data_IF_770502866326
#
_entry.id   IF_770502866326
#
_cell.length_a   1.000
_cell.length_b   1.000
_cell.length_c   1.000
_cell.angle_alpha   90.00
_cell.angle_beta   90.00
_cell.angle_gamma   90.00
#
_symmetry.space_group_name_H-M   'P 1'
#
loop_
_entity.id
_entity.type
_entity.pdbx_description
1 polymer ?
#
# COMPACT_ATOMS: atom_id res chain seq x y z
N UNK A 1 -26.08 26.80 3.59
CA UNK A 1 -25.12 27.25 5.21
C UNK A 1 -25.64 28.76 5.45
N UNK A 2 -25.31 29.10 6.54
CA UNK A 2 -25.81 30.72 7.09
C UNK A 2 -24.28 30.59 8.23
N UNK A 3 -23.33 31.07 7.92
CA UNK A 3 -22.11 31.81 8.89
C UNK A 3 -22.35 33.13 9.27
N UNK A 4 -22.87 33.37 10.41
CA UNK A 4 -22.99 34.99 10.74
C UNK A 4 -24.36 35.38 10.16
N UNK A 5 -24.08 36.82 9.70
CA UNK A 5 -25.27 37.07 8.89
C UNK A 5 -25.25 36.90 7.41
N UNK A 6 -24.37 35.43 6.76
CA UNK A 6 -24.18 35.59 5.47
C UNK A 6 -24.85 34.50 4.94
N UNK A 7 -25.90 34.16 3.93
CA UNK A 7 -25.96 32.95 3.64
C UNK A 7 -25.32 32.34 2.38
N UNK A 8 -24.81 31.06 2.24
CA UNK A 8 -24.21 30.83 1.48
C UNK A 8 -24.77 29.80 0.53
N UNK A 9 -24.90 29.83 -1.00
CA UNK A 9 -26.09 28.73 -1.83
C UNK A 9 -24.77 28.21 -2.11
N UNK A 10 -23.67 28.21 -2.20
CA UNK A 10 -23.02 26.92 -2.56
C UNK A 10 -22.95 25.65 -1.81
N UNK A 11 -22.23 24.90 -2.70
CA UNK A 11 -22.50 23.45 -1.92
C UNK A 11 -21.39 22.91 -1.22
N UNK A 12 -20.48 24.07 -1.67
CA UNK A 12 -18.98 24.00 -0.96
C UNK A 12 -18.30 24.87 -0.39
N UNK A 13 -17.18 25.54 0.49
CA UNK A 13 -16.68 26.49 1.07
C UNK A 13 -14.97 26.43 0.94
N UNK A 14 -14.48 27.11 0.70
CA UNK A 14 -12.92 26.43 1.15
C UNK A 14 -12.29 27.49 2.50
N UNK A 15 -11.83 27.10 3.50
CA UNK A 15 -11.67 27.44 4.38
C UNK A 15 -9.91 27.75 3.92
N UNK A 16 -9.28 29.07 3.68
CA UNK A 16 -8.06 29.48 3.66
C UNK A 16 -7.36 30.09 5.20
N UNK A 17 -6.14 29.67 5.19
CA UNK A 17 -5.49 30.62 5.94
C UNK A 17 -4.98 32.03 5.66
N UNK A 18 -5.07 32.55 6.01
CA UNK A 18 -5.01 34.02 6.69
C UNK A 18 -3.60 34.79 5.42
N UNK A 19 -2.51 33.39 5.86
CA UNK A 19 -1.38 34.30 5.51
C UNK A 19 -0.61 32.46 5.05
N UNK A 20 0.54 32.15 4.37
CA UNK A 20 0.99 31.38 4.18
C UNK A 20 1.16 30.06 5.52
N UNK A 21 0.22 30.14 6.21
CA UNK A 21 -0.09 29.10 7.16
C UNK A 21 -0.32 27.85 6.76
N UNK A 22 -0.85 27.21 8.15
CA UNK A 22 -1.24 25.96 8.17
C UNK A 22 -2.94 26.20 8.54
N UNK A 23 -3.57 24.83 8.35
CA UNK A 23 -4.93 25.04 9.14
C UNK A 23 -4.95 23.49 10.03
N UNK A 24 -5.36 23.89 11.23
CA UNK A 24 -5.28 22.49 12.08
C UNK A 24 -6.67 21.87 11.93
N UNK A 25 -6.97 20.93 11.97
CA UNK A 25 -8.24 20.33 12.14
C UNK A 25 -8.03 19.12 13.44
N UNK A 26 -8.38 18.70 14.26
CA UNK A 26 -7.99 17.26 15.07
C UNK A 26 -6.36 17.30 15.55
N UNK A 27 -6.05 18.28 15.99
CA UNK A 27 -4.78 18.73 16.38
C UNK A 27 -3.53 18.45 15.21
N UNK A 28 -4.10 18.43 13.95
CA UNK A 28 -3.12 17.84 12.78
C UNK A 28 -3.29 19.08 12.11
N UNK A 29 -1.78 19.48 11.60
CA UNK A 29 -1.72 20.34 10.90
C UNK A 29 -1.72 20.17 9.29
N UNK A 30 -2.73 20.85 8.10
CA UNK A 30 -2.62 20.92 6.82
C UNK A 30 -1.95 21.94 6.08
N UNK A 31 -1.24 21.63 5.11
CA UNK A 31 -1.07 22.46 4.20
C UNK A 31 -2.23 22.97 3.11
N UNK A 32 -2.01 24.25 2.64
CA UNK A 32 -3.19 24.56 1.52
C UNK A 32 -4.78 25.07 1.82
N UNK A 33 -5.61 24.46 1.60
CA UNK A 33 -6.95 25.32 2.03
C UNK A 33 -7.81 23.68 2.31
N UNK A 34 -8.74 23.55 3.41
CA UNK A 34 -9.94 22.66 3.57
C UNK A 34 -11.18 23.34 2.65
N UNK A 35 -11.46 22.42 1.53
CA UNK A 35 -13.23 22.15 0.95
C UNK A 35 -14.13 21.59 2.25
N UNK A 36 -15.26 22.25 2.09
CA UNK A 36 -15.91 21.95 3.66
C UNK A 36 -17.10 21.39 2.51
N UNK A 37 -17.62 20.53 1.53
CA UNK A 37 -18.71 20.30 1.26
C UNK A 37 -19.58 19.30 1.80
N UNK A 38 -20.68 20.06 1.86
CA UNK A 38 -21.64 19.44 2.55
C UNK A 38 -22.39 18.07 1.43
N UNK A 39 -23.18 16.88 2.13
CA UNK A 39 -24.09 15.71 1.60
C UNK A 39 -25.15 16.00 2.40
N UNK A 40 -26.46 15.13 1.99
CA UNK A 40 -27.20 15.40 2.45
C UNK A 40 -27.38 14.98 4.38
N UNK A 41 -26.63 13.56 4.93
CA UNK A 41 -26.71 13.64 6.05
C UNK A 41 -24.81 13.83 6.75
N UNK A 42 -24.13 14.62 5.99
CA UNK A 42 -22.67 14.75 6.71
C UNK A 42 -21.95 15.90 5.94
N UNK A 43 -20.76 16.03 6.57
CA UNK A 43 -19.70 17.15 6.09
C UNK A 43 -18.68 16.45 5.90
N UNK A 44 -18.22 16.55 3.97
CA UNK A 44 -16.48 16.29 4.05
C UNK A 44 -15.62 17.28 4.29
N UNK A 45 -14.78 16.68 4.98
CA UNK A 45 -13.80 17.95 5.15
C UNK A 45 -12.52 17.40 4.09
N UNK A 46 -12.23 18.16 3.23
CA UNK A 46 -11.08 17.77 2.14
C UNK A 46 -9.96 18.83 2.28
N UNK A 47 -8.91 17.97 2.32
CA UNK A 47 -7.31 19.21 2.21
C UNK A 47 -7.36 19.19 0.79
N UNK A 48 -7.67 20.56 0.12
CA UNK A 48 -7.29 20.78 -0.74
C UNK A 48 -5.64 21.64 -0.93
N UNK A 49 -5.05 20.67 -1.86
CA UNK A 49 -3.52 21.53 -1.93
C UNK A 49 -2.88 21.03 -3.02
N UNK A 50 -1.59 21.50 -3.49
CA UNK A 50 -1.06 21.47 -4.71
C UNK A 50 -0.04 19.86 -4.78
N UNK A 51 -0.23 19.50 -5.59
CA UNK A 51 0.50 17.99 -5.84
C UNK A 51 2.00 18.28 -5.00
N UNK A 52 2.81 19.40 -5.05
CA UNK A 52 4.33 18.65 -4.59
C UNK A 52 4.43 19.08 -3.20
N UNK A 53 3.52 19.78 -2.31
CA UNK A 53 2.76 20.13 -0.73
C UNK A 53 2.24 19.01 -0.19
N UNK A 54 1.77 18.27 -1.14
CA UNK A 54 1.34 17.04 -0.60
C UNK A 54 1.88 15.74 -0.73
N UNK A 55 2.67 15.88 -1.90
CA UNK A 55 3.72 14.82 -1.66
C UNK A 55 5.07 14.80 -0.32
N UNK A 56 5.09 16.87 0.10
CA UNK A 56 6.03 16.56 1.40
C UNK A 56 5.10 16.06 2.75
N UNK A 57 4.10 15.70 2.83
CA UNK A 57 2.96 15.45 3.77
C UNK A 57 3.57 13.72 3.86
N UNK A 58 3.13 13.25 2.56
CA UNK A 58 3.33 11.68 2.05
C UNK A 58 4.66 10.83 2.50
N UNK A 59 5.68 11.46 1.70
CA UNK A 59 7.18 10.44 1.81
C UNK A 59 7.33 10.49 3.44
N UNK A 60 7.41 11.20 4.06
CA UNK A 60 7.76 10.62 5.33
C UNK A 60 7.06 9.71 6.14
N UNK A 61 5.91 9.49 5.70
CA UNK A 61 4.91 8.65 6.12
C UNK A 61 5.02 7.29 5.64
N UNK A 62 5.39 7.33 4.49
CA UNK A 62 5.31 6.30 3.17
C UNK A 62 6.46 5.09 3.47
N UNK A 63 7.40 6.06 3.80
CA UNK A 63 9.17 5.71 3.59
C UNK A 63 10.28 6.29 4.97
N UNK A 64 11.00 5.32 5.64
CA UNK A 64 11.58 5.82 6.51
C UNK A 64 13.07 6.87 6.40
N UNK A 65 13.26 8.06 6.36
CA UNK A 65 14.24 9.10 5.88
C UNK A 65 15.28 8.82 6.30
N UNK A 66 15.58 7.71 7.59
CA UNK A 66 16.99 7.12 7.80
C UNK A 66 18.02 8.36 8.35
N UNK A 67 19.59 8.19 8.34
CA UNK A 67 20.47 9.18 8.73
C UNK A 67 20.81 9.70 7.85
N UNK A 68 21.06 11.53 8.27
CA UNK A 68 21.73 12.05 7.06
C UNK A 68 21.10 12.40 5.93
N UNK A 69 21.67 11.69 4.39
CA UNK A 69 21.29 11.84 3.15
C UNK A 69 20.92 10.07 2.31
N UNK A 70 21.23 9.36 3.72
CA UNK A 70 21.51 7.90 3.16
C UNK A 70 20.33 7.50 2.26
N UNK A 71 19.20 8.00 2.83
CA UNK A 71 18.08 7.27 2.03
C UNK A 71 17.52 8.43 0.48
N UNK A 72 18.21 9.48 0.68
CA UNK A 72 17.93 10.71 -0.62
C UNK A 72 16.84 9.70 -1.64
N UNK A 73 17.98 9.08 -1.86
CA UNK A 73 17.98 8.61 -3.58
C UNK A 73 16.66 7.53 -3.52
N UNK A 74 16.78 6.48 -2.42
CA UNK A 74 15.32 5.82 -2.12
C UNK A 74 14.13 6.80 -1.97
N UNK A 75 13.88 7.72 -1.57
CA UNK A 75 12.92 8.53 -1.23
C UNK A 75 12.55 9.69 -2.26
N UNK A 76 13.40 9.99 -3.28
CA UNK A 76 13.30 10.38 -4.48
C UNK A 76 12.31 9.78 -5.57
N UNK A 77 12.89 8.21 -5.63
CA UNK A 77 12.34 6.93 -5.94
C UNK A 77 11.03 7.48 -6.12
N UNK A 78 10.76 7.07 -4.49
CA UNK A 78 9.28 6.82 -3.53
C UNK A 78 8.60 8.01 -4.14
N UNK A 79 8.95 9.08 -4.46
CA UNK A 79 8.42 10.53 -4.86
C UNK A 79 7.82 10.29 -5.96
N UNK A 80 8.82 10.02 -7.22
CA UNK A 80 8.41 9.61 -8.27
C UNK A 80 6.93 8.50 -8.24
N UNK A 81 7.35 7.82 -8.02
CA UNK A 81 6.60 7.25 -7.49
C UNK A 81 4.88 7.41 -7.35
N UNK A 82 4.93 8.09 -5.81
CA UNK A 82 3.86 8.89 -5.73
C UNK A 82 3.52 9.70 -6.47
N UNK A 83 3.91 10.49 -6.98
CA UNK A 83 3.71 11.81 -7.89
C UNK A 83 2.50 11.14 -9.07
N UNK A 84 3.08 9.86 -9.21
CA UNK A 84 2.88 9.28 -10.53
C UNK A 84 1.06 8.86 -10.15
N UNK A 85 1.37 7.88 -9.16
CA UNK A 85 0.07 7.67 -8.48
C UNK A 85 -1.06 8.60 -8.19
N UNK A 86 -0.85 9.74 -7.59
CA UNK A 86 -1.76 10.93 -7.39
C UNK A 86 -2.01 11.40 -8.82
N UNK A 87 -1.26 11.84 -9.36
CA UNK A 87 -1.52 11.91 -11.16
C UNK A 87 -2.47 11.24 -11.63
N UNK A 88 -2.64 9.67 -11.44
CA UNK A 88 -3.43 9.10 -12.10
C UNK A 88 -4.78 9.02 -11.55
N UNK A 89 -4.75 9.06 -9.90
CA UNK A 89 -6.01 8.91 -8.92
C UNK A 89 -6.87 10.55 -9.05
N UNK A 90 -6.08 11.48 -9.83
CA UNK A 90 -6.63 12.93 -9.98
C UNK A 90 -7.38 12.76 -11.52
N UNK A 91 -6.15 11.61 -12.18
CA UNK A 91 -7.52 11.89 -14.03
C UNK A 91 -8.65 10.64 -13.32
N UNK A 92 -8.37 9.79 -12.41
CA UNK A 92 -9.58 8.84 -12.46
C UNK A 92 -11.12 9.89 -12.14
N UNK A 93 -10.82 10.77 -11.58
CA UNK A 93 -12.17 11.96 -11.78
C UNK A 93 -13.15 11.12 -10.21
N UNK A 94 -12.75 10.93 -9.29
CA UNK A 94 -13.81 11.08 -8.25
C UNK A 94 -14.62 12.07 -7.86
N UNK A 95 -16.02 12.19 -7.28
CA UNK A 95 -16.84 13.16 -6.84
C UNK A 95 -16.56 14.39 -6.80
N UNK A 96 -15.76 14.18 -5.20
CA UNK A 96 -15.57 15.44 -4.88
C UNK A 96 -14.33 15.72 -3.74
N UNK A 97 -13.30 14.84 -3.82
CA UNK A 97 -11.78 14.75 -3.68
C UNK A 97 -10.99 13.57 -4.63
N UNK A 98 -9.83 13.77 -4.61
CA UNK A 98 -8.68 12.79 -5.39
C UNK A 98 -8.30 11.67 -4.64
N UNK A 99 -7.62 11.86 -3.92
CA UNK A 99 -6.70 10.34 -2.74
C UNK A 99 -7.58 10.68 -1.32
N UNK A 100 -7.36 9.34 -0.80
CA UNK A 100 -7.65 9.21 0.31
C UNK A 100 -6.71 9.41 1.26
N UNK A 101 -6.13 10.10 2.56
CA UNK A 101 -5.24 10.17 3.14
C UNK A 101 -4.53 8.76 4.03
N UNK A 102 -5.14 8.00 4.25
CA UNK A 102 -4.59 6.33 4.65
C UNK A 102 -4.22 5.08 3.34
N UNK A 103 -4.45 4.08 4.24
CA UNK A 103 -3.88 2.72 3.14
C UNK A 103 -4.71 2.78 1.98
N UNK A 104 -6.20 3.49 2.05
CA UNK A 104 -6.66 2.93 0.83
C UNK A 104 -6.17 3.32 -0.49
N UNK A 105 -5.88 4.68 -0.16
CA UNK A 105 -4.54 5.14 -1.33
C UNK A 105 -3.38 5.52 -0.97
N UNK A 106 -2.62 6.69 -0.15
CA UNK A 106 -1.18 6.72 0.38
C UNK A 106 -1.75 7.51 1.41
N UNK A 107 -0.33 7.22 2.64
CA UNK A 107 -0.21 7.78 3.81
C UNK A 107 -0.09 8.98 3.59
N UNK A 108 -1.01 10.03 3.72
CA UNK A 108 -0.45 11.73 4.45
C UNK A 108 -0.84 12.25 5.73
N UNK A 109 0.39 12.44 5.84
CA UNK A 109 0.71 13.11 7.24
C UNK A 109 0.42 14.29 7.62
N UNK A 110 -0.41 15.43 6.55
CA UNK A 110 -0.33 16.91 6.50
C UNK A 110 1.00 17.41 6.67
N UNK A 111 1.20 18.72 7.23
CA UNK A 111 1.99 19.57 7.39
C UNK A 111 3.06 19.26 8.85
N UNK A 112 2.44 18.22 9.80
CA UNK A 112 3.08 18.12 10.75
C UNK A 112 4.30 16.52 10.23
N UNK A 113 3.92 15.93 9.41
CA UNK A 113 4.92 15.05 8.20
C UNK A 113 5.90 15.68 7.47
N UNK A 114 6.47 16.43 6.71
CA UNK A 114 7.08 17.21 6.61
C UNK A 114 8.32 17.28 7.27
N UNK A 115 9.44 17.44 6.33
CA UNK A 115 10.65 17.41 6.80
C UNK A 115 11.44 17.57 5.93
N UNK A 116 13.05 18.25 6.59
CA UNK A 116 13.75 18.88 5.65
C UNK A 116 14.36 17.84 4.13
N UNK A 117 14.73 16.27 4.96
CA UNK A 117 15.05 15.54 3.46
C UNK A 117 13.69 14.90 2.83
N UNK A 118 12.39 15.18 2.66
CA UNK A 118 11.45 14.59 2.58
C UNK A 118 11.14 15.97 1.48
N UNK A 119 11.29 16.95 1.97
CA UNK A 119 10.82 18.10 0.88
C UNK A 119 12.06 18.53 -0.06
N UNK A 120 13.02 17.94 0.16
CA UNK A 120 14.32 17.77 -0.74
C UNK A 120 14.14 16.90 -1.78
N UNK A 121 14.20 15.70 -1.64
CA UNK A 121 13.25 14.67 -2.05
C UNK A 121 12.30 14.76 -3.35
N UNK A 122 11.18 15.62 -2.36
CA UNK A 122 10.37 16.27 -3.57
C UNK A 122 10.65 17.05 -4.68
N UNK A 123 11.51 18.57 -4.01
CA UNK A 123 12.12 19.70 -4.63
C UNK A 123 13.47 18.99 -6.06
N UNK A 124 13.76 18.07 -4.99
CA UNK A 124 15.14 17.64 -6.74
C UNK A 124 13.81 17.13 -7.56
N UNK A 125 13.03 16.33 -7.41
CA UNK A 125 12.29 15.57 -8.08
C UNK A 125 10.86 16.34 -8.43
N UNK A 126 11.17 17.73 -8.68
CA UNK A 126 9.81 18.06 -8.74
C UNK A 126 8.95 17.91 -10.09
N UNK A 127 7.79 17.88 -10.38
CA UNK A 127 7.16 17.30 -11.62
C UNK A 127 7.64 15.99 -12.19
N UNK A 128 8.85 15.12 -12.02
CA UNK A 128 9.15 14.13 -12.30
C UNK A 128 8.22 12.71 -12.07
N UNK A 129 7.59 12.40 -12.72
CA UNK A 129 6.79 11.02 -12.81
C UNK A 129 7.38 10.19 -13.76
N UNK A 130 7.11 8.74 -13.68
CA UNK A 130 7.29 7.56 -14.40
C UNK A 130 6.15 7.62 -15.69
N UNK A 131 7.22 7.04 -16.91
CA UNK A 131 5.85 6.87 -17.26
C UNK A 131 6.21 5.19 -18.49
N UNK A 132 5.46 4.92 -18.59
CA UNK A 132 5.64 3.86 -20.27
C UNK A 132 5.15 4.20 -21.45
N UNK A 133 5.61 3.87 -22.52
CA UNK A 133 5.04 4.31 -24.02
C UNK A 133 4.26 5.90 -23.92
N UNK A 134 4.95 6.79 -23.17
CA UNK A 134 4.96 8.31 -23.44
C UNK A 134 3.58 8.54 -22.49
N UNK A 135 2.93 7.51 -21.70
CA UNK A 135 2.09 7.79 -21.00
C UNK A 135 1.94 7.67 -19.60
N UNK A 136 1.75 8.09 -18.15
CA UNK A 136 2.06 7.87 -16.74
C UNK A 136 1.37 6.13 -17.13
N UNK A 137 2.74 5.69 -16.41
CA UNK A 137 2.50 4.48 -15.89
C UNK A 137 2.09 3.96 -14.57
N UNK A 138 1.08 3.18 -15.24
CA UNK A 138 0.58 2.30 -13.48
C UNK A 138 1.26 1.86 -12.30
N UNK A 139 1.91 2.54 -11.24
CA UNK A 139 2.82 2.17 -10.48
C UNK A 139 2.03 1.98 -8.98
N UNK A 140 2.91 0.75 -8.82
CA UNK A 140 2.93 0.41 -7.02
C UNK A 140 4.15 0.53 -6.32
N UNK A 141 3.88 0.59 -4.90
CA UNK A 141 4.95 0.09 -4.20
C UNK A 141 4.57 -0.31 -2.75
N UNK A 142 5.25 -1.21 -2.19
CA UNK A 142 4.83 -2.06 -1.05
C UNK A 142 6.43 -2.15 -0.17
N UNK A 143 6.02 -2.18 0.97
CA UNK A 143 7.56 -1.84 2.30
C UNK A 143 8.37 -3.36 2.08
N UNK A 144 8.58 -4.10 1.62
CA UNK A 144 9.26 -5.43 1.59
C UNK A 144 8.74 -6.42 0.81
N UNK A 145 8.97 -6.65 -0.20
CA UNK A 145 8.99 -7.50 -1.14
C UNK A 145 9.13 -8.96 -0.58
N UNK A 146 10.11 -10.00 0.04
CA UNK A 146 10.37 -11.04 0.13
C UNK A 146 11.34 -11.63 -0.51
N UNK A 147 12.24 -10.59 -1.73
CA UNK A 147 13.20 -11.26 -2.13
C UNK A 147 12.75 -11.34 -3.67
N UNK A 148 11.60 -11.33 -4.19
CA UNK A 148 11.20 -10.78 -5.70
C UNK A 148 9.60 -10.20 -5.41
N UNK A 149 9.82 -9.43 -6.57
CA UNK A 149 8.25 -8.61 -6.60
C UNK A 149 7.40 -9.53 -7.46
N UNK A 150 6.19 -8.75 -7.12
CA UNK A 150 4.96 -9.63 -7.88
C UNK A 150 4.18 -8.78 -8.74
N UNK A 151 3.62 -10.07 -9.84
CA UNK A 151 3.84 -9.36 -10.92
C UNK A 151 2.16 -8.67 -10.64
N UNK A 152 2.09 -7.48 -11.72
CA UNK A 152 0.78 -6.67 -11.06
C UNK A 152 -0.79 -7.64 -10.85
N UNK A 153 -0.65 -7.94 -12.22
CA UNK A 153 -1.75 -9.14 -12.73
C UNK A 153 -2.18 -10.64 -11.87
N UNK A 154 -1.39 -10.91 -10.87
CA UNK A 154 -1.53 -11.71 -10.27
C UNK A 154 -2.11 -10.86 -8.34
N UNK A 155 -2.11 -9.66 -8.41
CA UNK A 155 -2.82 -8.89 -7.54
C UNK A 155 -3.75 -7.74 -7.33
N UNK A 156 -3.88 -6.92 -8.17
CA UNK A 156 -4.40 -5.60 -8.58
C UNK A 156 -5.22 -5.69 -9.55
N UNK A 157 -4.81 -6.34 -11.01
CA UNK A 157 -5.40 -5.68 -11.86
C UNK A 157 -5.50 -7.14 -13.21
N UNK A 158 -6.11 -6.97 -14.33
CA UNK A 158 -6.01 -8.50 -15.08
C UNK A 158 -5.10 -7.53 -16.50
N UNK A 159 -4.84 -6.67 -16.54
CA UNK A 159 -4.54 -5.85 -17.24
C UNK A 159 -2.59 -6.35 -17.02
N UNK A 160 -1.63 -6.64 -18.10
CA UNK A 160 -0.39 -6.93 -18.40
C UNK A 160 -0.17 -5.91 -18.40
N UNK A 161 1.05 -5.33 -17.48
CA UNK A 161 1.69 -3.99 -17.67
C UNK A 161 3.52 -4.76 -17.96
N UNK A 162 3.86 -4.85 -19.21
CA UNK A 162 5.45 -5.35 -19.34
C UNK A 162 6.51 -4.95 -18.44
N UNK A 163 6.31 -3.65 -17.16
CA UNK A 163 7.37 -3.60 -16.75
C UNK A 163 6.79 -3.47 -15.26
N UNK A 164 5.76 -4.06 -14.63
CA UNK A 164 4.96 -4.78 -13.58
C UNK A 164 4.83 -6.44 -13.96
N UNK A 165 6.04 -7.30 -14.09
CA UNK A 165 5.83 -8.91 -14.49
C UNK A 165 6.66 -9.07 -12.71
N UNK A 166 7.36 -8.68 -12.20
CA UNK A 166 7.93 -8.99 -10.57
C UNK A 166 9.32 -8.52 -11.30
N UNK A 167 10.20 -8.35 -10.35
CA UNK A 167 11.81 -8.41 -10.56
C UNK A 167 12.53 -9.42 -9.34
N UNK A 168 13.29 -9.87 -9.52
CA UNK A 168 15.04 -10.07 -8.35
C UNK A 168 14.80 -9.16 -7.85
N UNK A 169 14.62 -8.76 -6.31
CA UNK A 169 15.07 -8.08 -5.44
C UNK A 169 16.66 -8.17 -5.34
N UNK A 170 17.61 -8.94 -6.08
CA UNK A 170 18.79 -9.43 -5.66
C UNK A 170 18.50 -10.62 -5.44
N UNK A 171 20.19 -10.98 -5.68
CA UNK A 171 20.75 -12.67 -5.42
C UNK A 171 20.57 -12.70 -3.78
N UNK A 172 21.20 -11.67 -2.68
CA UNK A 172 20.47 -11.93 -1.59
C UNK A 172 19.79 -10.84 -1.08
N UNK A 173 18.28 -11.00 -1.30
CA UNK A 173 17.28 -9.95 -1.14
C UNK A 173 17.56 -8.16 -0.46
N UNK A 174 17.92 -7.31 -1.23
CA UNK A 174 18.17 -6.40 -0.62
C UNK A 174 17.06 -5.59 0.56
N UNK A 175 15.98 -6.22 0.42
CA UNK A 175 15.09 -5.75 1.62
C UNK A 175 15.14 -6.37 2.66
N UNK A 176 15.91 -7.25 2.33
CA UNK A 176 16.38 -8.24 4.11
C UNK A 176 17.04 -7.14 5.18
N UNK A 177 17.36 -5.88 4.73
CA UNK A 177 17.62 -5.18 6.14
C UNK A 177 15.88 -5.02 6.92
N UNK A 178 14.95 -4.75 6.48
CA UNK A 178 13.51 -4.63 6.94
C UNK A 178 13.56 -5.70 8.37
N UNK A 179 13.01 -5.04 9.07
CA UNK A 179 12.21 -5.95 10.51
C UNK A 179 11.28 -6.52 10.14
N UNK A 180 10.63 -6.38 8.90
CA UNK A 180 9.46 -7.16 8.25
C UNK A 180 9.69 -8.06 7.13
N UNK A 181 10.80 -8.59 6.65
CA UNK A 181 11.77 -9.34 6.00
C UNK A 181 11.01 -10.94 6.80
N UNK A 182 11.56 -11.44 7.66
CA UNK A 182 10.81 -12.58 8.14
C UNK A 182 10.39 -12.04 9.35
N UNK A 183 8.71 -13.21 9.61
CA UNK A 183 8.02 -13.02 10.46
C UNK A 183 7.37 -14.37 10.78
N UNK A 184 6.16 -14.73 11.85
CA UNK A 184 5.91 -15.87 12.21
C UNK A 184 4.63 -15.85 12.06
N UNK A 185 3.67 -16.09 12.06
CA UNK A 185 2.12 -16.44 13.00
C UNK A 185 1.83 -17.81 13.11
N UNK A 186 1.31 -17.87 14.38
CA UNK A 186 0.58 -18.85 15.02
C UNK A 186 -0.79 -19.05 15.71
N UNK A 187 -1.67 -19.81 14.35
CA UNK A 187 -3.05 -20.16 14.98
C UNK A 187 -3.66 -21.20 15.04
N UNK A 188 -4.37 -21.46 16.44
CA UNK A 188 -5.34 -22.35 16.54
C UNK A 188 -5.66 -22.41 15.68
N UNK A 189 -6.19 -23.91 15.16
CA UNK A 189 -7.33 -24.33 14.09
C UNK A 189 -8.54 -23.23 14.15
N UNK A 190 -9.24 -23.68 15.23
CA UNK A 190 -10.26 -22.68 15.55
C UNK A 190 -10.23 -21.11 15.02
N UNK A 191 -9.42 -20.73 15.74
CA UNK A 191 -9.01 -18.93 14.72
C UNK A 191 -9.42 -19.10 13.17
N UNK A 192 -8.90 -20.26 12.44
CA UNK A 192 -9.20 -20.48 11.43
C UNK A 192 -10.28 -20.53 10.87
N UNK A 193 -11.13 -21.62 11.53
CA UNK A 193 -12.16 -21.89 11.21
C UNK A 193 -13.32 -20.65 11.05
N UNK A 194 -13.29 -19.59 12.50
CA UNK A 194 -13.78 -18.72 12.64
C UNK A 194 -13.41 -17.21 11.71
N UNK A 195 -12.14 -17.15 11.11
CA UNK A 195 -12.08 -16.26 10.22
C UNK A 195 -12.24 -16.78 8.86
N UNK A 196 -12.72 -17.89 8.64
CA UNK A 196 -13.57 -18.42 7.52
C UNK A 196 -15.08 -18.05 7.22
N UNK A 197 -15.61 -17.97 8.78
CA UNK A 197 -17.08 -18.03 9.16
C UNK A 197 -16.87 -16.50 8.78
N UNK A 198 -16.17 -15.50 9.39
CA UNK A 198 -16.18 -13.87 9.09
C UNK A 198 -15.93 -13.36 8.03
N UNK A 199 -15.42 -13.88 7.48
CA UNK A 199 -15.28 -13.82 5.75
C UNK A 199 -16.42 -14.49 5.05
N UNK A 200 -17.57 -15.03 5.44
CA UNK A 200 -18.61 -15.57 4.86
C UNK A 200 -18.33 -16.45 3.75
N UNK A 201 -17.09 -17.11 4.01
CA UNK A 201 -16.76 -18.24 3.65
C UNK A 201 -17.03 -19.71 3.94
N UNK A 202 -17.70 -19.99 4.88
CA UNK A 202 -18.52 -20.75 5.98
C UNK A 202 -19.15 -20.54 6.63
N UNK A 203 -20.86 -21.28 6.68
CA UNK A 203 -21.84 -20.69 7.68
C UNK A 203 -21.31 -21.13 8.91
N UNK A 204 -22.24 -20.67 10.01
CA UNK A 204 -22.01 -20.53 11.23
C UNK A 204 -22.15 -21.29 11.64
N UNK A 205 -21.28 -22.67 11.83
CA UNK A 205 -21.62 -24.23 12.39
C UNK A 205 -20.51 -24.48 12.94
N UNK A 206 -20.28 -25.75 13.77
CA UNK A 206 -19.10 -26.43 14.07
C UNK A 206 -19.01 -26.98 12.92
N UNK A 207 -17.30 -27.09 12.49
CA UNK A 207 -16.69 -27.89 12.34
C UNK A 207 -15.50 -28.68 13.02
N UNK A 208 -14.56 -29.35 12.10
CA UNK A 208 -13.72 -30.40 12.44
C UNK A 208 -12.09 -29.99 11.77
N UNK A 209 -11.25 -29.64 12.10
CA UNK A 209 -10.22 -29.55 11.06
C UNK A 209 -9.44 -30.29 10.42
N UNK A 210 -9.46 -30.34 9.60
CA UNK A 210 -8.56 -31.41 8.60
C UNK A 210 -7.59 -31.35 8.12
N UNK A 211 -7.03 -30.70 7.21
CA UNK A 211 -5.82 -30.14 6.79
C UNK A 211 -5.78 -29.15 5.72
N UNK A 212 -4.64 -28.03 6.12
CA UNK A 212 -4.43 -26.68 5.60
C UNK A 212 -3.50 -26.86 4.24
N UNK A 213 -3.55 -26.19 2.94
CA UNK A 213 -2.93 -27.57 1.91
C UNK A 213 -2.55 -25.73 0.77
N UNK A 214 -1.32 -25.58 0.62
CA UNK A 214 -0.69 -25.04 -0.29
C UNK A 214 -0.94 -25.50 -1.66
N UNK A 215 -1.36 -25.00 -2.88
CA UNK A 215 -2.13 -26.19 -4.09
C UNK A 215 -1.34 -25.25 -4.65
N UNK A 216 -0.89 -23.94 -4.89
CA UNK A 216 0.02 -23.21 -6.37
C UNK A 216 0.62 -21.89 -5.31
N UNK A 217 1.68 -21.48 -6.29
CA UNK A 217 2.23 -20.53 -5.88
C UNK A 217 2.78 -19.71 -7.57
N UNK A 218 2.34 -18.19 -7.53
CA UNK A 218 2.77 -17.48 -8.33
C UNK A 218 4.65 -17.53 -8.84
N UNK A 219 5.33 -17.27 -9.48
CA UNK A 219 6.38 -17.38 -9.64
C UNK A 219 7.50 -16.53 -8.72
N UNK A 220 6.85 -15.39 -8.10
CA UNK A 220 7.85 -14.70 -7.18
C UNK A 220 7.46 -15.38 -6.03
N UNK A 221 7.22 -16.89 -5.88
CA UNK A 221 6.99 -17.65 -4.51
C UNK A 221 6.05 -17.25 -3.98
N UNK A 222 4.96 -16.49 -4.19
CA UNK A 222 3.73 -16.08 -3.33
C UNK A 222 2.69 -17.12 -3.18
N UNK A 223 1.71 -17.60 -2.47
CA UNK A 223 0.67 -18.30 -2.37
C UNK A 223 -0.38 -17.96 -3.45
N UNK A 224 -0.42 -18.95 -4.10
CA UNK A 224 -2.24 -18.42 -5.19
C UNK A 224 -2.96 -18.96 -4.75
N UNK A 225 -2.71 -20.34 -4.39
CA UNK A 225 -3.77 -20.73 -3.89
C UNK A 225 -3.58 -21.64 -2.68
N UNK A 226 -4.73 -21.12 -1.94
CA UNK A 226 -4.52 -22.22 -0.57
C UNK A 226 -5.75 -22.91 -0.38
N UNK A 227 -6.13 -24.06 0.05
CA UNK A 227 -7.28 -25.06 0.57
C UNK A 227 -6.71 -25.63 1.71
N UNK A 228 -8.24 -25.05 2.52
CA UNK A 228 -8.74 -25.86 3.88
C UNK A 228 -9.57 -26.75 4.05
N UNK A 229 -9.27 -27.90 4.24
CA UNK A 229 -10.07 -29.01 4.72
C UNK A 229 -10.71 -29.03 5.79
N UNK A 230 -12.22 -29.56 5.86
CA UNK A 230 -13.13 -29.62 7.28
C UNK A 230 -13.96 -30.61 6.88
N UNK A 231 -14.22 -30.87 8.26
CA UNK A 231 -15.43 -31.65 8.06
C UNK A 231 -16.75 -31.35 9.20
N UNK A 232 -17.86 -31.58 8.61
CA UNK A 232 -18.96 -31.16 9.38
C UNK A 232 -19.47 -31.98 10.42
N UNK A 233 -20.69 -31.36 11.39
CA UNK A 233 -21.02 -32.47 12.18
C UNK A 233 -21.77 -33.84 11.44
N UNK A 234 -22.73 -33.49 10.15
CA UNK A 234 -23.21 -34.23 9.83
C UNK A 234 -22.17 -35.50 8.95
N UNK A 235 -20.86 -35.47 9.21
CA UNK A 235 -19.84 -35.85 9.01
C UNK A 235 -19.20 -36.35 7.18
N UNK A 236 -19.59 -34.74 6.62
CA UNK A 236 -19.48 -34.44 5.37
C UNK A 236 -18.21 -33.35 4.63
N UNK A 237 -17.52 -33.63 4.37
CA UNK A 237 -16.28 -33.33 4.08
C UNK A 237 -16.33 -32.08 3.13
N UNK A 238 -15.66 -31.01 3.81
CA UNK A 238 -15.78 -29.10 2.65
C UNK A 238 -14.27 -28.89 2.92
N UNK A 239 -14.47 -28.07 1.58
CA UNK A 239 -12.99 -27.50 0.63
C UNK A 239 -13.56 -26.27 0.93
N UNK A 240 -12.95 -25.87 1.40
CA UNK A 240 -12.64 -23.83 1.29
C UNK A 240 -11.48 -23.64 0.37
N UNK A 241 -11.71 -23.19 -1.03
CA UNK A 241 -10.41 -22.86 -1.43
C UNK A 241 -10.20 -20.96 -1.47
N UNK A 242 -9.47 -20.50 -1.16
CA UNK A 242 -8.89 -18.67 -1.36
C UNK A 242 -7.88 -18.38 -2.05
N UNK A 243 -8.23 -17.41 -2.97
CA UNK A 243 -6.80 -17.20 -3.69
C UNK A 243 -6.38 -15.67 -3.95
N UNK A 244 -4.77 -15.78 -4.12
CA UNK A 244 -4.02 -14.93 -4.40
C UNK A 244 -4.27 -13.60 -3.15
N UNK A 245 -4.50 -12.37 -3.46
CA UNK A 245 -4.00 -11.78 -2.11
C UNK A 245 -5.36 -11.66 -1.50
N UNK A 246 -6.34 -12.75 -1.82
CA UNK A 246 -7.81 -12.34 -0.67
C UNK A 246 -7.45 -13.53 0.24
N UNK A 247 -6.82 -14.23 0.25
CA UNK A 247 -5.66 -15.04 1.46
C UNK A 247 -5.59 -14.22 2.60
N UNK A 248 -4.48 -13.05 2.25
CA UNK A 248 -4.71 -12.20 3.63
C UNK A 248 -5.81 -11.41 3.54
N UNK A 249 -6.57 -11.29 2.96
CA UNK A 249 -8.18 -10.64 3.94
C UNK A 249 -8.61 -11.29 4.66
N UNK A 250 -8.68 -12.65 3.83
CA UNK A 250 -9.42 -13.82 4.76
C UNK A 250 -9.32 -13.84 6.13
N UNK A 251 -7.99 -14.33 6.25
CA UNK A 251 -6.68 -14.96 7.70
C UNK A 251 -6.15 -13.55 8.27
N UNK A 252 -6.15 -12.22 7.87
CA UNK A 252 -6.25 -11.07 8.50
C UNK A 252 -7.46 -10.91 8.72
N UNK A 253 -8.57 -11.08 10.02
CA UNK A 253 -9.85 -10.60 10.18
C UNK A 253 -9.58 -10.25 11.99
N UNK A 254 -10.21 -9.11 12.48
CA UNK A 254 -10.92 -8.91 13.47
C UNK A 254 -10.14 -8.45 14.72
N UNK A 255 -9.21 -9.27 15.06
CA UNK A 255 -8.34 -8.72 16.54
C UNK A 255 -7.53 -8.31 16.87
N UNK A 256 -6.77 -7.43 15.76
CA UNK A 256 -6.11 -6.75 15.55
C UNK A 256 -4.63 -6.96 16.33
N UNK A 257 -4.61 -8.54 16.48
CA UNK A 257 -3.37 -9.05 16.82
C UNK A 257 -2.92 -9.89 15.83
N UNK A 258 -3.31 -10.06 14.98
CA UNK A 258 -2.72 -11.29 13.84
C UNK A 258 -2.39 -10.51 12.62
N UNK A 259 -1.13 -10.31 12.24
CA UNK A 259 -1.21 -9.68 10.90
C UNK A 259 -0.12 -10.49 10.24
N UNK A 260 -0.55 -11.29 9.37
CA UNK A 260 -0.34 -11.62 7.74
C UNK A 260 0.40 -11.05 6.49
N UNK A 261 1.12 -10.12 6.84
CA UNK A 261 1.95 -9.55 6.46
C UNK A 261 2.34 -9.68 5.01
N UNK A 262 2.34 -10.20 3.83
CA UNK A 262 2.09 -10.96 2.81
C UNK A 262 1.66 -12.03 2.87
N UNK A 263 1.51 -12.49 1.27
CA UNK A 263 1.56 -13.99 1.11
C UNK A 263 2.23 -14.50 0.55
N UNK A 264 3.34 -14.13 0.59
CA UNK A 264 4.82 -15.07 0.93
C UNK A 264 5.23 -15.69 2.30
N UNK A 265 4.54 -17.18 2.08
CA UNK A 265 4.89 -17.98 3.06
C UNK A 265 4.84 -19.27 3.29
N UNK A 266 5.12 -20.08 3.78
CA UNK A 266 5.24 -21.63 4.01
C UNK A 266 4.24 -22.05 5.36
N UNK A 267 3.57 -22.72 5.16
CA UNK A 267 2.44 -23.99 6.52
C UNK A 267 3.07 -25.14 7.11
N UNK A 268 3.25 -25.07 8.30
CA UNK A 268 3.72 -25.76 8.74
C UNK A 268 1.94 -26.15 9.85
N UNK A 269 1.71 -27.61 10.21
CA UNK A 269 0.79 -28.22 10.78
C UNK A 269 1.46 -28.99 12.05
N UNK A 270 1.26 -28.00 13.46
CA UNK A 270 2.01 -28.73 14.92
C UNK A 270 0.76 -29.49 15.45
N UNK A 271 -0.16 -30.21 15.06
CA UNK A 271 -1.42 -30.67 15.29
C UNK A 271 -2.44 -30.06 15.96
N UNK A 272 -2.47 -29.23 16.92
CA UNK A 272 -2.92 -28.02 17.64
C UNK A 272 -2.79 -26.75 17.40
N UNK A 273 -1.97 -26.39 15.96
CA UNK A 273 -1.92 -25.53 15.80
C UNK A 273 -1.24 -25.10 14.14
N UNK A 274 -1.41 -24.62 13.21
CA UNK A 274 -1.09 -23.98 12.24
C UNK A 274 0.45 -22.82 12.64
N UNK A 275 1.46 -23.51 11.90
CA UNK A 275 2.48 -22.01 11.71
C UNK A 275 2.56 -21.53 10.33
N UNK A 276 2.39 -20.53 10.72
CA UNK A 276 2.90 -19.55 8.98
C UNK A 276 4.16 -19.08 8.79
N UNK A 277 4.79 -19.03 8.32
CA UNK A 277 6.39 -19.05 8.63
C UNK A 277 6.70 -17.82 6.93
N UNK A 278 6.88 -16.66 7.01
CA UNK A 278 5.76 -15.64 6.29
C UNK A 278 7.68 -14.49 5.81
N UNK A 279 7.68 -14.38 4.69
CA UNK A 279 8.49 -13.03 4.11
C UNK A 279 8.16 -11.68 3.53
N UNK A 280 7.97 -11.13 4.13
CA UNK A 280 8.06 -9.64 3.13
C UNK A 280 7.07 -8.70 4.25
N UNK A 281 6.40 -7.48 3.30
CA UNK A 281 5.35 -7.24 4.09
C UNK A 281 4.50 -5.94 2.92
N UNK A 282 3.56 -6.50 3.28
CA UNK A 282 2.53 -5.73 1.52
C UNK A 282 2.96 -6.79 0.02
N UNK A 283 1.74 -6.34 -0.56
CA UNK A 283 1.43 -6.76 -1.67
C UNK A 283 2.72 -7.08 -2.82
N UNK A 284 3.66 -6.37 -2.78
CA UNK A 284 5.18 -6.81 -3.56
C UNK A 284 5.33 -6.46 -4.97
N UNK A 285 4.07 -5.59 -5.63
CA UNK A 285 3.93 -5.42 -6.76
C UNK A 285 5.01 -4.13 -6.65
N UNK A 286 5.67 -3.89 -7.52
CA UNK A 286 6.62 -2.17 -7.95
C UNK A 286 7.47 -2.34 -6.75
N UNK A 287 7.38 -1.24 -6.69
CA UNK A 287 9.10 -0.60 -5.90
C UNK A 287 8.67 -1.32 -4.61
N UNK A 288 9.82 -1.90 -3.88
CA UNK A 288 9.90 -2.46 -2.83
C UNK A 288 10.99 -0.99 -2.04
N UNK A 289 9.70 -0.71 -1.23
CA UNK A 289 10.30 0.55 -0.34
C UNK A 289 11.98 0.36 0.53
N UNK A 290 11.77 -0.90 1.32
CA UNK A 290 13.48 -1.36 1.61
C UNK A 290 14.20 -1.48 0.94
N UNK A 291 13.88 -2.46 -0.45
CA UNK A 291 15.42 -2.74 -1.37
C UNK A 291 15.49 -1.16 -2.04
N UNK A 292 14.71 -0.45 -2.12
CA UNK A 292 15.39 0.71 -2.47
C UNK A 292 16.24 1.67 -1.67
N UNK A 293 16.12 1.69 -0.27
CA UNK A 293 16.42 2.03 0.57
C UNK A 293 18.32 1.27 0.48
N UNK A 294 18.26 0.21 0.64
CA UNK A 294 19.39 -0.36 0.36
C UNK A 294 20.10 -0.31 -0.64
N UNK A 295 19.49 -0.24 -1.57
CA UNK A 295 20.20 0.20 -3.06
C UNK A 295 20.64 2.00 -2.93
N UNK A 296 19.76 2.69 -2.38
CA UNK A 296 20.22 4.11 -2.22
C UNK A 296 21.41 4.34 -1.09
N UNK A 297 21.78 3.22 0.02
CA UNK A 297 22.59 3.08 0.83
C UNK A 297 23.78 2.12 -0.27
N UNK A 298 23.96 1.45 -0.91
CA UNK A 298 24.59 1.35 -1.95
C UNK A 298 24.92 2.30 -3.17
N UNK A 299 24.74 3.32 -3.14
CA UNK A 299 25.38 4.53 -3.79
C UNK A 299 24.24 4.34 -5.54
N UNK A 300 23.30 4.04 -5.22
CA UNK A 300 22.52 3.91 -6.51
C UNK A 300 21.46 5.25 -6.35
N UNK A 301 21.89 6.30 -7.92
CA UNK A 301 20.57 6.93 -7.96
C UNK A 301 19.21 6.53 -8.57
N UNK A 302 18.18 7.81 -8.17
CA UNK A 302 17.03 7.36 -8.39
C UNK A 302 16.97 6.61 -9.30
N UNK A 303 17.35 7.28 -10.56
CA UNK A 303 17.13 6.75 -11.91
C UNK A 303 17.35 5.22 -12.16
N UNK A 304 18.32 4.35 -11.41
CA UNK A 304 18.89 3.33 -11.68
C UNK A 304 18.06 2.24 -10.42
N UNK A 305 17.37 2.64 -9.52
CA UNK A 305 16.37 2.49 -8.78
C UNK A 305 15.04 2.18 -9.41
N UNK A 306 14.89 2.95 -10.11
CA UNK A 306 13.22 3.37 -10.66
C UNK A 306 13.35 2.11 -11.79
N UNK A 307 14.84 2.50 -12.85
CA UNK A 307 14.71 1.06 -13.99
C UNK A 307 14.87 -0.31 -13.55
N UNK A 308 15.08 -0.37 -12.22
CA UNK A 308 15.45 -1.89 -11.28
C UNK A 308 14.27 -1.96 -11.48
N UNK A 309 12.84 -1.90 -10.75
CA UNK A 309 12.02 -2.56 -9.94
C UNK A 309 10.75 -1.48 -11.47
N UNK A 310 11.03 -1.16 -12.16
CA UNK A 310 9.85 -0.65 -13.31
C UNK A 310 10.94 -0.87 -14.63
N UNK A 311 11.17 -1.73 -14.96
CA UNK A 311 12.29 -1.89 -16.33
C UNK A 311 11.54 -1.78 -17.58
N UNK A 312 12.07 -0.66 -18.29
CA UNK A 312 11.13 -0.22 -20.04
C UNK A 312 10.38 1.00 -19.36
N UNK A 313 10.41 1.36 -18.10
CA UNK A 313 9.89 2.85 -17.74
C UNK A 313 11.02 3.92 -18.30
N UNK A 314 10.56 5.12 -18.55
CA UNK A 314 10.97 6.34 -18.40
C UNK A 314 10.35 7.69 -17.20
N UNK A 315 11.50 8.16 -17.25
CA UNK A 315 11.20 10.01 -16.14
C UNK A 315 10.73 10.48 -17.07
N UNK A 316 9.26 11.11 -17.40
CA UNK A 316 9.31 12.48 -17.70
C UNK A 316 8.95 13.66 -16.54
N UNK A 317 8.12 14.47 -17.08
CA UNK A 317 7.50 15.61 -16.17
C UNK A 317 6.39 15.75 -16.79
N UNK A 318 5.76 15.77 -15.33
CA UNK A 318 4.04 16.33 -15.83
C UNK A 318 4.03 17.20 -16.52
N UNK A 319 3.45 17.64 -17.63
CA UNK A 319 3.44 18.77 -18.43
C UNK A 319 2.29 19.65 -17.80
N UNK A 320 2.38 20.70 -17.61
CA UNK A 320 0.67 22.09 -16.49
C UNK A 320 0.20 21.70 -18.21
#
# INVERSE_FOLDING_TARGET
MKIDNKKFTDNYFHLEPSDNGFIKFNDKSYSGSLKLAATDNSINIINYINLEDYLKGVISKEMPLGVGTANLEALKSLTICARTYATLKMKEGKSIFDIFDDTRDQMYGGKDAESPLSDLAVEETSGMILNYANEPAVVFYSSTCGGHTAAAHNVFTKNEYPYLEGVEDGNDPYCKLSTRYEWEEIYSKEVLIDRLVDAALLENNSYEFDEIIINDRFDCGRVDELEILLENMDGEDISVKIYGNDIRGVLMTGDGKSELWSTLFDISDEGDKIVIDGNGYGHGVGLCQWGAIYLSQEGWNYEDILEHYFPGTSIGKLND
#
